data_IF_976446288712
#
_entry.id   IF_976446288712
#
_cell.length_a   1.000
_cell.length_b   1.000
_cell.length_c   1.000
_cell.angle_alpha   90.00
_cell.angle_beta   90.00
_cell.angle_gamma   90.00
#
_symmetry.space_group_name_H-M   'P 1'
#
loop_
_entity.id
_entity.type
_entity.pdbx_description
1 polymer ?
#
# COMPACT_ATOMS: atom_id res chain seq x y z
N UNK A 1 -16.88 -14.33 -9.05
CA UNK A 1 -17.78 -13.44 -8.84
C UNK A 1 -17.09 -11.76 -8.58
N UNK A 2 -17.95 -10.84 -9.56
CA UNK A 2 -16.86 -9.34 -9.37
C UNK A 2 -16.94 -8.89 -8.18
N UNK A 3 -15.44 -8.36 -7.54
CA UNK A 3 -15.73 -7.93 -5.99
C UNK A 3 -16.24 -6.56 -6.18
N UNK A 4 -16.41 -5.96 -7.01
CA UNK A 4 -17.15 -4.52 -7.22
C UNK A 4 -18.72 -4.51 -6.56
N UNK A 5 -18.75 -3.70 -5.48
CA UNK A 5 -19.81 -3.44 -4.85
C UNK A 5 -19.69 -3.99 -3.90
N UNK A 6 -18.71 -4.93 -3.05
CA UNK A 6 -18.90 -5.26 -1.93
C UNK A 6 -17.77 -4.40 -0.83
N UNK A 7 -18.32 -5.15 0.62
CA UNK A 7 -17.79 -4.00 1.55
C UNK A 7 -16.12 -3.75 1.56
N UNK A 8 -15.60 -5.18 1.08
CA UNK A 8 -14.02 -5.39 0.76
C UNK A 8 -13.35 -4.22 0.08
N UNK A 9 -14.44 -3.90 -1.37
CA UNK A 9 -13.92 -3.26 -2.35
C UNK A 9 -14.18 -2.15 -1.82
N UNK A 10 -15.02 -1.59 -1.07
CA UNK A 10 -14.90 -0.15 -0.44
C UNK A 10 -14.39 0.10 0.83
N UNK A 11 -13.46 -0.68 1.57
CA UNK A 11 -12.45 -0.72 2.19
C UNK A 11 -11.39 -0.25 1.87
N UNK A 12 -11.08 -1.51 0.48
CA UNK A 12 -9.97 -1.33 0.02
C UNK A 12 -9.84 0.42 -0.81
N UNK A 13 -10.83 0.56 -1.42
CA UNK A 13 -10.94 1.88 -2.10
C UNK A 13 -10.64 2.93 -1.29
N UNK A 14 -11.29 3.42 -0.05
CA UNK A 14 -11.25 4.08 0.87
C UNK A 14 -10.06 4.13 1.30
N UNK A 15 -9.29 3.37 1.65
CA UNK A 15 -7.96 3.18 2.78
C UNK A 15 -6.94 3.76 1.76
N UNK A 16 -6.81 3.14 0.24
CA UNK A 16 -5.61 3.15 -1.00
C UNK A 16 -6.04 4.97 -1.16
N UNK A 17 -7.29 5.07 -1.72
CA UNK A 17 -7.54 6.83 -2.25
C UNK A 17 -7.01 7.75 -0.93
N UNK A 18 -7.55 7.28 0.29
CA UNK A 18 -6.76 8.31 1.17
C UNK A 18 -5.24 8.56 1.45
N UNK A 19 -4.54 7.55 1.24
CA UNK A 19 -3.34 7.54 1.57
C UNK A 19 -2.81 8.21 -0.33
N UNK A 20 -3.23 7.87 -0.87
CA UNK A 20 -2.82 8.51 -2.54
C UNK A 20 -2.92 10.35 -2.19
N UNK A 21 -4.15 10.43 -2.08
CA UNK A 21 -4.28 11.75 -1.36
C UNK A 21 -3.44 12.29 -0.56
N UNK A 22 -2.96 11.82 0.51
CA UNK A 22 -1.90 11.57 1.34
C UNK A 22 -0.60 12.53 0.84
N UNK A 23 -0.02 11.24 0.44
CA UNK A 23 0.78 11.46 -0.27
C UNK A 23 0.96 12.65 -1.50
N UNK A 24 -0.16 12.81 -2.31
CA UNK A 24 -0.13 13.83 -3.40
C UNK A 24 0.18 15.35 -2.64
N UNK A 25 -0.28 15.68 -1.09
CA UNK A 25 0.12 16.76 -0.34
C UNK A 25 1.42 16.61 -0.22
N UNK A 26 2.27 15.81 0.48
CA UNK A 26 4.04 15.48 0.35
C UNK A 26 4.39 15.98 -0.74
N UNK A 27 3.92 15.14 -2.15
CA UNK A 27 4.77 15.26 -3.40
C UNK A 27 4.58 16.41 -3.82
N UNK A 28 3.01 17.18 -3.70
CA UNK A 28 3.25 19.41 -3.97
C UNK A 28 3.94 19.96 -2.94
N UNK A 29 4.54 19.45 -1.64
CA UNK A 29 5.48 20.43 -0.96
C UNK A 29 4.54 20.73 0.07
N UNK A 30 2.56 20.40 0.31
CA UNK A 30 2.28 20.85 1.61
C UNK A 30 2.71 20.17 2.54
N UNK A 31 3.02 18.81 2.90
CA UNK A 31 3.97 18.81 3.90
C UNK A 31 4.95 18.30 3.71
N UNK A 32 5.71 18.46 4.71
CA UNK A 32 7.41 18.02 4.99
C UNK A 32 7.59 16.47 4.65
N UNK A 33 7.64 16.20 3.22
CA UNK A 33 8.05 15.56 2.59
C UNK A 33 8.76 13.92 3.64
N UNK A 34 10.24 14.53 4.15
CA UNK A 34 11.08 14.03 5.07
C UNK A 34 10.44 13.25 6.38
N UNK A 35 9.21 14.28 6.83
CA UNK A 35 8.79 13.49 8.04
C UNK A 35 7.18 12.77 7.46
N UNK A 36 7.22 13.33 6.54
CA UNK A 36 5.71 12.05 5.59
C UNK A 36 5.60 10.57 5.77
N UNK A 37 7.47 10.60 5.26
CA UNK A 37 7.78 9.23 5.15
C UNK A 37 8.82 8.72 6.38
N UNK A 38 8.30 9.20 7.21
CA UNK A 38 8.78 8.35 8.50
C UNK A 38 7.64 7.24 9.07
N UNK A 39 8.22 6.15 9.21
CA UNK A 39 7.12 4.83 9.78
C UNK A 39 6.12 5.34 10.38
N UNK A 40 6.45 5.77 11.24
CA UNK A 40 5.27 6.27 12.66
C UNK A 40 4.71 7.41 12.13
N UNK A 41 4.69 7.81 11.44
CA UNK A 41 3.47 9.11 10.33
C UNK A 41 2.66 8.37 9.47
N UNK A 42 3.27 7.90 8.39
CA UNK A 42 2.83 7.03 7.57
C UNK A 42 3.30 5.53 7.50
N UNK A 43 3.58 4.60 8.29
CA UNK A 43 3.91 3.03 8.24
C UNK A 43 2.88 2.37 7.46
N UNK A 44 1.68 2.79 7.38
CA UNK A 44 0.41 1.84 7.15
C UNK A 44 0.53 2.26 5.79
N UNK A 45 1.24 3.55 5.08
CA UNK A 45 0.98 3.79 3.60
C UNK A 45 2.40 2.94 2.64
N UNK A 46 2.96 2.14 3.43
CA UNK A 46 4.16 1.34 2.82
C UNK A 46 3.54 0.14 3.30
N UNK A 47 2.44 -0.11 3.82
CA UNK A 47 2.23 -1.44 4.20
C UNK A 47 0.72 -1.75 3.16
N UNK A 48 -0.33 -0.62 3.17
CA UNK A 48 -1.11 -0.60 2.19
C UNK A 48 -0.17 -1.11 0.45
N UNK A 49 0.81 -0.11 0.20
CA UNK A 49 1.60 -0.20 -0.84
C UNK A 49 2.18 -1.50 -1.43
N UNK A 50 3.15 -2.22 -0.63
CA UNK A 50 3.35 -3.26 -0.65
C UNK A 50 2.49 -4.85 -0.72
N UNK A 51 1.10 -4.34 -0.43
CA UNK A 51 0.00 -5.20 -0.68
C UNK A 51 -0.34 -5.15 -1.85
N UNK A 52 -0.62 -4.14 -2.42
CA UNK A 52 -0.73 -3.43 -3.80
C UNK A 52 0.14 -3.91 -4.82
N UNK A 53 1.03 -3.65 -4.44
CA UNK A 53 2.26 -3.10 -5.16
C UNK A 53 2.62 -4.54 -6.79
N UNK A 54 2.43 -5.55 -5.77
CA UNK A 54 2.49 -6.77 -6.86
C UNK A 54 1.25 -7.00 -8.00
N UNK A 55 0.20 -6.08 -7.97
CA UNK A 55 -1.13 -6.19 -8.64
C UNK A 55 -1.21 -5.44 -9.55
N UNK A 56 -0.33 -4.06 -8.96
CA UNK A 56 -0.72 -2.74 -9.59
C UNK A 56 -0.65 -2.76 -10.95
N UNK A 57 -0.09 -2.69 -11.95
CA UNK A 57 0.04 -3.03 -13.15
C UNK A 57 -1.10 -3.51 -13.57
N UNK A 58 -1.44 -4.70 -13.37
CA UNK A 58 -2.88 -5.16 -13.54
C UNK A 58 -4.16 -4.58 -13.41
N UNK A 59 -4.28 -4.13 -11.61
CA UNK A 59 -4.88 -3.55 -11.09
C UNK A 59 -5.26 -2.23 -12.11
N UNK A 60 -4.12 -1.11 -12.70
CA UNK A 60 -4.37 0.21 -13.58
C UNK A 60 -5.62 -0.40 -14.33
N UNK A 61 -4.73 -1.26 -15.47
CA UNK A 61 -5.27 -1.97 -16.79
C UNK A 61 -6.82 -2.29 -16.58
N UNK A 62 -7.01 -2.84 -15.49
CA UNK A 62 -8.94 -3.51 -15.26
C UNK A 62 -9.76 -1.98 -14.72
N UNK A 63 -9.19 -0.84 -14.05
CA UNK A 63 -9.88 0.39 -13.59
C UNK A 63 -9.88 0.93 -14.09
N UNK A 64 -8.92 1.07 -15.64
CA UNK A 64 -8.73 2.19 -16.69
C UNK A 64 -7.95 3.26 -15.93
N UNK A 65 -7.31 3.53 -14.99
CA UNK A 65 -6.95 4.28 -14.22
C UNK A 65 -5.00 4.15 -14.26
N UNK A 66 -4.30 4.65 -15.18
CA UNK A 66 -3.02 4.27 -14.88
C UNK A 66 -1.86 5.07 -13.70
N UNK A 67 -2.90 6.32 -13.67
CA UNK A 67 -2.20 6.84 -12.51
C UNK A 67 -2.53 6.51 -10.83
N UNK A 68 -3.52 5.26 -10.68
CA UNK A 68 -3.75 4.95 -9.36
C UNK A 68 -2.50 4.67 -8.92
N UNK A 69 -2.65 5.07 -7.62
CA UNK A 69 -1.57 5.57 -6.25
C UNK A 69 -0.19 5.70 -6.75
N UNK A 70 0.13 6.62 -7.82
CA UNK A 70 0.86 7.18 -8.48
C UNK A 70 1.55 8.11 -7.55
N UNK A 71 1.29 8.92 -6.61
CA UNK A 71 1.76 9.80 -5.88
C UNK A 71 2.62 9.16 -4.32
N UNK A 72 1.94 8.13 -4.50
CA UNK A 72 2.80 6.69 -3.26
C UNK A 72 3.71 6.42 -3.78
N UNK A 73 3.73 5.77 -5.81
CA UNK A 73 4.62 5.37 -6.47
C UNK A 73 5.85 6.24 -6.50
N UNK A 74 5.53 7.81 -6.24
CA UNK A 74 6.77 8.52 -6.59
C UNK A 74 7.27 9.20 -5.12
N UNK A 75 6.77 9.13 -3.87
CA UNK A 75 7.41 9.08 -2.65
C UNK A 75 8.33 7.90 -2.77
N UNK A 76 7.74 6.90 -2.83
CA UNK A 76 8.46 5.41 -2.48
C UNK A 76 9.74 5.23 -3.01
N UNK A 77 9.51 5.26 -4.42
CA UNK A 77 10.51 5.47 -5.39
C UNK A 77 11.86 6.91 -5.44
N UNK A 78 11.24 7.42 -4.73
CA UNK A 78 11.87 9.11 -4.91
C UNK A 78 13.54 8.78 -4.38
N UNK A 79 13.39 7.55 -3.38
CA UNK A 79 15.04 7.47 -2.92
C UNK A 79 15.29 6.08 -2.44
N UNK A 80 16.58 5.67 -2.17
CA UNK A 80 17.25 3.96 -2.20
C UNK A 80 16.87 3.94 -0.99
N UNK A 81 16.80 4.95 0.17
CA UNK A 81 16.39 4.59 1.09
C UNK A 81 15.05 4.50 1.54
N UNK A 82 14.05 4.98 0.90
CA UNK A 82 12.77 4.85 0.78
C UNK A 82 12.14 3.46 -0.12
N UNK A 83 12.80 2.67 -0.94
CA UNK A 83 12.61 1.45 -1.20
C UNK A 83 13.42 0.31 -0.90
N UNK A 84 14.29 0.58 -0.18
CA UNK A 84 14.66 -0.24 1.24
C UNK A 84 13.89 -0.47 2.01
N UNK A 85 13.31 0.87 2.73
CA UNK A 85 11.96 0.66 3.72
C UNK A 85 10.76 0.11 3.45
N UNK A 86 10.53 0.29 1.61
CA UNK A 86 9.50 -0.54 1.46
C UNK A 86 9.95 -2.21 1.53
N UNK A 87 10.98 -2.47 1.42
CA UNK A 87 11.50 -4.07 1.15
C UNK A 87 11.25 -4.66 2.61
N UNK A 88 11.86 -3.81 3.42
CA UNK A 88 11.19 -4.58 5.19
C UNK A 88 9.89 -4.52 5.18
N UNK A 89 8.63 -3.68 4.79
CA UNK A 89 7.67 -3.84 4.68
C UNK A 89 7.09 -5.12 4.45
N UNK A 90 7.55 -5.44 3.24
CA UNK A 90 7.11 -6.78 2.12
C UNK A 90 7.73 -7.79 3.22
N UNK A 91 8.29 -7.65 3.60
CA UNK A 91 9.44 -9.14 4.71
C UNK A 91 8.38 -9.24 5.73
N UNK A 92 8.13 -8.15 6.16
CA UNK A 92 7.07 -7.52 7.63
C UNK A 92 5.56 -8.70 7.47
N UNK A 93 5.32 -8.16 6.02
CA UNK A 93 3.96 -8.79 5.28
C UNK A 93 4.11 -10.14 5.01
N UNK A 94 4.62 -10.44 4.42
CA UNK A 94 4.91 -12.33 4.26
C UNK A 94 5.17 -13.03 5.32
N UNK A 95 5.95 -12.25 6.50
CA UNK A 95 6.06 -12.86 8.03
C UNK A 95 4.68 -13.40 8.47
N UNK A 96 3.85 -11.71 8.59
CA UNK A 96 2.42 -12.22 8.85
C UNK A 96 1.61 -12.88 8.02
N UNK A 97 1.70 -12.85 6.70
CA UNK A 97 0.58 -13.76 6.02
C UNK A 97 1.29 -15.41 6.86
N UNK A 98 2.27 -15.66 6.15
CA UNK A 98 2.68 -17.24 7.06
C UNK A 98 2.27 -17.67 8.50
N UNK A 99 1.81 -16.54 9.66
CA UNK A 99 1.85 -16.74 10.63
C UNK A 99 0.11 -16.96 10.61
N UNK A 100 -0.34 -16.12 10.01
CA UNK A 100 -1.92 -16.15 9.98
C UNK A 100 -2.57 -17.53 9.34
N UNK A 101 -1.62 -18.44 8.11
CA UNK A 101 -1.91 -19.35 7.40
C UNK A 101 -1.56 -20.41 8.28
N UNK A 102 -0.79 -20.97 9.31
CA UNK A 102 -0.53 -21.71 10.08
C UNK A 102 -1.52 -21.50 11.35
N UNK A 103 -1.54 -20.49 11.84
CA UNK A 103 -3.06 -20.14 12.76
C UNK A 103 -4.18 -20.71 12.44
N UNK A 104 -4.25 -20.07 11.36
CA UNK A 104 -5.75 -20.78 10.44
C UNK A 104 -6.03 -22.40 10.11
N UNK A 105 -4.61 -23.09 9.72
CA UNK A 105 -4.55 -24.42 9.70
C UNK A 105 -4.77 -24.80 11.60
N UNK A 106 -3.97 -24.51 12.17
CA UNK A 106 -4.47 -25.02 13.35
C UNK A 106 -5.69 -25.18 14.03
N UNK A 107 -6.53 -24.06 13.24
CA UNK A 107 -7.81 -23.74 14.17
C UNK A 107 -8.58 -25.01 13.14
N UNK A 108 -8.44 -25.54 11.82
CA UNK A 108 -9.09 -26.36 11.37
C UNK A 108 -8.68 -27.74 11.84
N UNK A 109 -7.79 -27.99 12.27
CA UNK A 109 -7.75 -29.21 13.17
C UNK A 109 -7.89 -29.62 14.39
#
# INVERSE_FOLDING_TARGET
>A
MNAVGTPENAWLRQVAGYWDMAAALAVQGAVNQELFLVPSFSGEMFTVFAKVRPFLKELREKIGNPELLANIETLINGSKKERERLKQFEVRLAARRKLMMEAAAAKAS
#
